data_IF_518518151531
#
_entry.id   IF_518518151531
#
_cell.length_a   1.000
_cell.length_b   1.000
_cell.length_c   1.000
_cell.angle_alpha   90.00
_cell.angle_beta   90.00
_cell.angle_gamma   90.00
#
_symmetry.space_group_name_H-M   'P 1'
#
loop_
_entity.id
_entity.type
_entity.pdbx_description
1 polymer ?
#
# COMPACT_ATOMS: atom_id res chain seq x y z
N UNK A 1 -38.87 -14.89 -13.05
CA UNK A 1 -37.53 -14.40 -12.44
C UNK A 1 -37.17 -12.83 -11.92
N UNK A 2 -37.76 -12.82 -10.64
CA UNK A 2 -37.93 -11.37 -10.13
C UNK A 2 -36.94 -10.70 -9.83
N UNK A 3 -36.36 -9.61 -10.59
CA UNK A 3 -35.14 -8.77 -9.68
C UNK A 3 -35.59 -8.25 -8.74
N UNK A 4 -35.23 -8.56 -7.66
CA UNK A 4 -35.92 -7.92 -6.23
C UNK A 4 -34.54 -6.87 -6.30
N UNK A 5 -34.95 -5.54 -7.33
CA UNK A 5 -34.32 -4.12 -6.80
C UNK A 5 -33.92 -3.78 -5.09
N UNK A 6 -33.38 -3.74 -4.23
CA UNK A 6 -33.25 -3.18 -3.54
C UNK A 6 -32.64 -2.27 -3.48
N UNK A 7 -33.77 -1.28 -3.21
CA UNK A 7 -34.27 0.24 -3.02
C UNK A 7 -33.50 0.80 -1.85
N UNK A 8 -32.09 0.63 -1.70
CA UNK A 8 -31.41 1.94 -0.77
C UNK A 8 -31.54 2.88 -1.64
N UNK A 9 -32.71 4.15 -0.81
CA UNK A 9 -33.01 5.17 -0.92
C UNK A 9 -32.06 6.26 -1.64
N UNK A 10 -32.32 6.93 -2.41
CA UNK A 10 -31.41 7.90 -3.14
C UNK A 10 -30.97 9.10 -2.23
N UNK A 11 -31.99 8.65 -0.70
CA UNK A 11 -31.50 9.78 0.38
C UNK A 11 -30.14 9.58 0.77
N UNK A 12 -29.81 8.13 0.56
CA UNK A 12 -28.06 7.89 1.10
C UNK A 12 -26.87 8.43 0.17
N UNK A 13 -27.50 9.03 -1.40
CA UNK A 13 -26.30 9.35 -1.76
C UNK A 13 -25.96 11.32 -1.51
N UNK A 14 -26.81 11.93 -1.17
CA UNK A 14 -26.56 13.24 -0.62
C UNK A 14 -26.83 13.73 0.95
N UNK A 15 -25.96 12.06 1.69
CA UNK A 15 -25.22 12.42 3.03
C UNK A 15 -24.29 13.38 2.69
N UNK A 16 -24.25 14.16 3.83
CA UNK A 16 -22.83 15.17 3.52
C UNK A 16 -21.91 14.40 4.79
N UNK A 17 -20.65 14.27 3.74
CA UNK A 17 -19.16 13.75 4.54
C UNK A 17 -18.68 14.94 5.08
N UNK A 18 -18.50 14.41 6.14
CA UNK A 18 -17.96 15.60 7.77
C UNK A 18 -16.54 15.18 7.90
N UNK A 19 -15.35 15.90 8.03
CA UNK A 19 -14.14 15.24 8.44
C UNK A 19 -13.70 15.76 9.52
N UNK A 20 -13.02 15.00 10.59
CA UNK A 20 -12.41 15.44 11.78
C UNK A 20 -11.14 15.16 11.54
N UNK A 21 -10.50 16.48 11.82
CA UNK A 21 -9.73 15.59 12.28
C UNK A 21 -8.44 15.90 13.80
N UNK A 22 -7.68 15.13 14.08
CA UNK A 22 -7.11 15.58 15.43
C UNK A 22 -5.27 15.60 15.16
N UNK A 23 -5.41 16.30 16.00
CA UNK A 23 -3.33 16.55 16.20
C UNK A 23 -2.76 16.30 17.65
N UNK A 24 -2.00 15.24 17.73
CA UNK A 24 -1.46 14.94 19.03
C UNK A 24 -2.75 15.26 20.12
N UNK A 25 -3.79 13.76 19.47
CA UNK A 25 -4.73 13.46 20.13
C UNK A 25 -6.16 14.30 20.24
N UNK A 26 -5.63 16.28 20.40
CA UNK A 26 -6.86 16.80 20.09
C UNK A 26 -7.37 17.17 18.93
N UNK A 27 -8.79 17.75 18.80
CA UNK A 27 -9.29 17.85 17.61
C UNK A 27 -8.78 19.29 17.06
N UNK A 28 -8.66 19.41 16.00
CA UNK A 28 -8.28 20.92 15.28
C UNK A 28 -9.45 21.75 15.32
N UNK A 29 -9.25 22.85 15.91
CA UNK A 29 -10.32 23.85 15.64
C UNK A 29 -11.10 24.35 14.56
N UNK A 30 -12.72 24.70 14.86
CA UNK A 30 -13.24 25.43 13.88
C UNK A 30 -13.04 26.50 13.56
N UNK A 31 -11.57 26.81 13.88
CA UNK A 31 -11.13 28.15 13.33
C UNK A 31 -10.36 28.15 12.06
N UNK A 32 -9.91 27.00 11.74
CA UNK A 32 -8.94 25.99 10.92
C UNK A 32 -10.37 25.62 9.73
N UNK A 33 -10.13 26.47 8.74
CA UNK A 33 -10.87 25.99 7.46
C UNK A 33 -10.24 25.02 6.61
N UNK A 34 -10.58 24.00 6.64
CA UNK A 34 -9.84 22.52 5.38
C UNK A 34 -11.12 22.77 4.08
N UNK A 35 -9.79 23.34 3.29
CA UNK A 35 -10.38 22.92 2.00
C UNK A 35 -10.14 21.76 1.12
N UNK A 36 -9.57 20.78 1.47
CA UNK A 36 -9.29 19.66 0.79
C UNK A 36 -8.40 18.54 1.98
N UNK A 37 -8.87 17.10 1.62
CA UNK A 37 -8.36 16.11 2.02
C UNK A 37 -7.85 15.24 0.94
N UNK A 38 -6.85 14.73 0.48
CA UNK A 38 -6.18 13.67 0.13
C UNK A 38 -5.35 12.27 1.06
N UNK A 39 -6.09 11.04 0.22
CA UNK A 39 -5.09 10.19 1.11
C UNK A 39 -4.71 8.98 -0.14
N UNK A 40 -2.89 8.73 0.49
CA UNK A 40 -2.98 7.87 -0.55
C UNK A 40 -2.08 6.55 0.11
N UNK A 41 -3.07 5.54 -0.63
CA UNK A 41 -2.71 4.32 -0.07
C UNK A 41 -2.20 3.02 -1.33
N UNK A 42 -1.14 2.64 -1.59
CA UNK A 42 -0.31 1.86 -2.10
C UNK A 42 0.06 0.80 -1.59
N UNK A 43 -0.23 -0.25 -2.04
CA UNK A 43 0.45 -1.25 -1.98
C UNK A 43 2.22 -1.35 -2.48
N UNK A 44 3.14 -1.72 -1.62
CA UNK A 44 4.41 -1.82 -1.04
C UNK A 44 5.07 -0.17 -1.13
N UNK A 45 3.80 1.06 -0.54
CA UNK A 45 4.41 2.06 -0.10
C UNK A 45 4.10 2.68 1.34
N UNK A 46 4.98 3.19 1.67
CA UNK A 46 3.90 4.46 2.56
C UNK A 46 2.67 5.03 2.31
N UNK A 47 1.72 5.34 3.23
CA UNK A 47 0.36 6.12 3.39
C UNK A 47 0.47 7.49 3.32
N UNK A 48 -0.19 8.20 2.71
CA UNK A 48 0.45 9.71 2.57
C UNK A 48 -1.00 10.10 2.82
N UNK A 49 -0.98 11.34 3.35
CA UNK A 49 -2.06 12.55 3.06
C UNK A 49 -1.97 14.12 2.79
N UNK A 50 -2.32 14.69 2.08
CA UNK A 50 -2.63 16.20 2.12
C UNK A 50 -3.36 16.52 2.76
N UNK A 51 -3.53 17.36 3.45
CA UNK A 51 -4.41 18.59 4.14
C UNK A 51 -3.94 19.96 3.17
N UNK A 52 -5.14 20.51 2.95
CA UNK A 52 -5.32 22.11 2.76
C UNK A 52 -6.06 22.70 3.03
N UNK A 53 -5.22 23.66 4.45
CA UNK A 53 -6.03 24.41 4.92
C UNK A 53 -6.33 25.78 3.87
N UNK A 54 -7.45 26.82 4.40
CA UNK A 54 -7.11 28.31 4.12
C UNK A 54 -6.11 29.29 5.46
N UNK A 55 -5.31 29.70 5.09
CA UNK A 55 -4.66 30.57 5.58
C UNK A 55 -3.93 31.89 5.49
N UNK A 56 -3.79 32.64 6.20
CA UNK A 56 -3.56 33.70 6.25
C UNK A 56 -4.19 34.91 6.31
N UNK A 57 -3.93 36.16 6.60
CA UNK A 57 -4.45 36.96 6.92
C UNK A 57 -4.04 38.63 6.02
N UNK A 58 -4.43 38.75 4.94
CA UNK A 58 -3.80 39.87 3.91
C UNK A 58 -3.89 41.05 4.97
N UNK A 59 -5.01 41.37 5.64
CA UNK A 59 -4.96 42.72 6.39
C UNK A 59 -3.60 42.92 7.41
N UNK A 60 -3.29 41.87 7.95
CA UNK A 60 -2.27 41.94 9.17
C UNK A 60 -1.04 41.28 8.47
N UNK A 61 -1.00 41.06 7.32
CA UNK A 61 0.47 40.37 6.52
C UNK A 61 1.13 39.05 7.58
N UNK A 62 -0.57 38.19 8.09
CA UNK A 62 0.50 37.36 9.26
C UNK A 62 0.41 35.85 8.35
N UNK A 63 0.77 34.98 9.22
CA UNK A 63 0.48 33.69 8.62
C UNK A 63 0.31 32.58 10.08
N UNK A 64 -0.70 33.62 10.97
CA UNK A 64 -0.82 32.67 11.94
C UNK A 64 -0.91 31.13 12.35
N UNK A 65 -1.46 30.33 11.21
CA UNK A 65 -1.56 29.41 10.65
C UNK A 65 -0.04 28.36 11.04
N UNK A 66 0.67 28.83 10.34
CA UNK A 66 1.65 28.59 9.65
C UNK A 66 3.00 28.69 11.26
N UNK A 67 2.69 29.40 11.95
CA UNK A 67 3.38 29.88 12.91
C UNK A 67 3.23 28.90 14.03
N UNK A 68 2.08 28.41 14.12
CA UNK A 68 1.53 27.54 15.15
C UNK A 68 1.93 26.25 15.13
N UNK A 69 2.73 25.97 16.83
CA UNK A 69 3.30 24.58 16.75
C UNK A 69 2.18 23.72 16.52
N UNK A 70 0.92 23.20 16.22
CA UNK A 70 0.42 22.51 16.01
C UNK A 70 0.49 21.76 14.86
N UNK A 71 1.36 22.69 14.09
CA UNK A 71 1.44 21.88 12.41
C UNK A 71 2.89 21.58 12.43
N UNK A 72 3.42 21.31 13.19
CA UNK A 72 5.24 21.17 12.87
C UNK A 72 4.98 19.59 12.94
N UNK A 73 6.42 19.53 12.22
CA UNK A 73 6.89 18.15 11.96
C UNK A 73 6.92 17.43 12.83
N UNK A 74 6.79 16.23 12.78
CA UNK A 74 6.63 14.86 14.37
C UNK A 74 5.02 14.75 15.19
N UNK A 75 4.91 15.89 14.91
CA UNK A 75 3.44 15.53 15.54
C UNK A 75 2.26 14.55 14.88
N UNK A 76 1.41 13.58 15.71
CA UNK A 76 0.65 12.77 15.33
C UNK A 76 -0.46 13.30 14.71
N UNK A 77 -0.86 12.75 14.14
CA UNK A 77 -2.21 13.33 13.15
C UNK A 77 -2.79 12.10 12.16
N UNK A 78 -4.55 11.99 12.93
CA UNK A 78 -5.52 11.09 12.84
C UNK A 78 -6.76 12.03 11.66
N UNK A 79 -6.70 11.96 10.74
CA UNK A 79 -8.01 12.11 10.06
C UNK A 79 -9.24 11.01 10.16
N UNK A 80 -10.26 11.66 10.19
CA UNK A 80 -11.71 10.57 10.42
C UNK A 80 -12.39 11.30 9.30
N UNK A 81 -13.77 10.31 8.64
CA UNK A 81 -14.70 10.78 8.42
C UNK A 81 -15.94 10.06 8.86
N UNK A 82 -17.00 11.29 8.96
CA UNK A 82 -17.93 10.59 9.36
C UNK A 82 -18.80 10.64 8.24
N UNK A 83 -19.40 9.27 7.79
CA UNK A 83 -21.00 8.79 7.27
C UNK A 83 -21.85 8.68 8.22
N UNK A 84 -23.09 9.47 8.67
CA UNK A 84 -24.17 8.89 9.13
C UNK A 84 -23.99 8.65 10.77
N UNK A 85 -23.15 9.82 11.29
CA UNK A 85 -22.14 10.38 12.36
C UNK A 85 -21.32 8.81 12.92
N UNK A 86 -20.99 8.06 12.58
CA UNK A 86 -20.29 7.35 12.77
C UNK A 86 -18.37 7.43 11.93
N UNK A 87 -17.56 7.71 12.54
CA UNK A 87 -16.45 8.22 12.15
C UNK A 87 -15.81 7.19 11.99
N UNK A 88 -15.37 7.43 10.91
CA UNK A 88 -14.00 6.27 10.23
C UNK A 88 -12.56 6.98 9.96
N UNK A 89 -11.50 5.98 10.85
CA UNK A 89 -10.04 6.53 10.22
C UNK A 89 -9.28 6.37 9.79
N UNK A 90 -9.99 7.29 8.32
CA UNK A 90 -9.05 6.83 6.89
C UNK A 90 -7.63 7.20 6.98
N UNK A 91 -6.88 7.98 8.27
CA UNK A 91 -5.34 7.96 7.91
C UNK A 91 -5.46 8.40 9.54
N UNK A 92 -3.84 7.90 9.84
CA UNK A 92 -3.30 7.65 10.60
C UNK A 92 -1.50 7.99 10.67
N UNK A 93 -1.05 8.86 11.13
CA UNK A 93 0.63 9.07 10.94
C UNK A 93 0.90 10.15 11.90
N UNK A 94 1.93 11.04 11.04
CA UNK A 94 2.68 12.09 11.53
C UNK A 94 2.81 12.91 10.53
N UNK A 95 2.96 14.16 10.99
CA UNK A 95 3.17 15.68 10.02
C UNK A 95 4.69 15.56 9.75
N UNK A 96 4.97 15.65 8.04
CA UNK A 96 6.28 15.12 7.44
C UNK A 96 6.50 16.87 7.27
N UNK A 97 5.79 17.69 6.65
CA UNK A 97 5.99 18.97 6.33
C UNK A 97 4.94 19.79 6.31
N UNK A 98 4.98 21.19 6.47
CA UNK A 98 3.77 21.87 5.75
C UNK A 98 4.20 23.26 4.74
N UNK A 99 3.97 23.97 3.72
CA UNK A 99 3.76 24.57 3.32
C UNK A 99 2.78 25.68 2.70
N UNK A 100 3.57 27.05 2.64
CA UNK A 100 2.21 28.08 2.50
C UNK A 100 2.28 28.65 0.67
N UNK A 101 1.19 28.49 0.33
CA UNK A 101 0.82 28.89 -0.78
C UNK A 101 0.29 30.33 -1.22
N UNK A 102 1.08 31.47 -1.70
CA UNK A 102 0.32 32.51 -2.11
C UNK A 102 -0.43 32.55 -3.83
N UNK A 103 -1.28 33.11 -4.07
CA UNK A 103 -1.98 33.31 -5.01
C UNK A 103 -2.54 34.44 -4.87
N UNK A 104 -1.86 35.75 -6.23
CA UNK A 104 -2.29 37.18 -6.13
C UNK A 104 -3.55 36.27 -7.59
N UNK A 105 -4.69 36.83 -7.16
CA UNK A 105 -5.70 37.20 -7.75
C UNK A 105 -5.63 37.74 -8.47
N UNK A 106 -5.70 38.02 -10.00
CA UNK A 106 -6.23 38.35 -11.10
C UNK A 106 -7.55 39.16 -10.64
N UNK A 107 -8.04 40.48 -10.48
CA UNK A 107 -9.21 41.05 -10.63
C UNK A 107 -10.38 40.35 -9.13
N UNK A 108 -10.84 41.27 -8.17
CA UNK A 108 -11.85 41.21 -7.00
C UNK A 108 -11.95 40.51 -6.41
N UNK A 109 -11.66 39.36 -6.64
CA UNK A 109 -11.69 38.01 -5.69
C UNK A 109 -10.75 37.46 -4.66
N UNK A 110 -11.34 37.95 -3.30
CA UNK A 110 -10.49 37.59 -2.23
C UNK A 110 -9.32 35.89 -2.33
N UNK A 111 -8.43 36.56 -3.07
CA UNK A 111 -7.58 35.30 -3.03
C UNK A 111 -6.93 34.34 -1.81
N UNK A 112 -7.25 33.96 -1.26
CA UNK A 112 -7.14 32.83 -0.14
C UNK A 112 -5.95 32.14 -0.13
N UNK A 113 -5.13 32.29 0.82
CA UNK A 113 -3.48 32.05 0.93
C UNK A 113 -3.83 30.53 1.04
N UNK A 114 -3.00 29.41 0.79
CA UNK A 114 -3.41 28.12 1.29
C UNK A 114 -2.14 27.24 2.01
N UNK A 115 -2.41 26.94 3.24
CA UNK A 115 -1.53 25.90 3.64
C UNK A 115 -1.37 24.72 3.70
N UNK A 116 -0.25 23.95 2.85
CA UNK A 116 -0.45 22.37 2.51
C UNK A 116 -0.01 21.76 3.75
N UNK A 117 -0.37 20.83 3.99
CA UNK A 117 0.35 20.37 5.16
C UNK A 117 0.44 18.67 4.66
N UNK A 118 1.92 17.94 4.57
CA UNK A 118 1.89 16.85 4.38
C UNK A 118 2.29 16.36 5.32
N UNK A 119 1.44 14.78 5.25
CA UNK A 119 1.87 13.55 6.46
C UNK A 119 2.43 12.33 5.80
N UNK A 120 2.25 11.70 6.81
CA UNK A 120 3.03 10.39 6.30
C UNK A 120 2.87 9.20 7.31
N UNK A 121 2.54 7.95 7.18
CA UNK A 121 2.32 6.99 8.34
C UNK A 121 3.27 6.86 8.82
N UNK A 122 3.37 6.63 10.25
CA UNK A 122 4.53 6.71 11.00
C UNK A 122 5.74 5.48 10.92
N UNK A 123 5.48 4.32 9.72
CA UNK A 123 6.08 3.60 9.11
C UNK A 123 7.56 4.42 8.71
N UNK A 124 7.31 5.03 8.00
CA UNK A 124 8.63 6.25 8.06
C UNK A 124 9.90 6.16 8.48
N UNK A 125 9.32 6.40 9.93
CA UNK A 125 10.50 6.10 10.75
C UNK A 125 11.69 4.56 10.16
N UNK A 126 11.03 3.35 9.88
CA UNK A 126 11.91 2.40 9.59
C UNK A 126 12.63 2.86 8.18
N UNK A 127 12.35 4.03 7.62
CA UNK A 127 13.82 4.70 6.47
C UNK A 127 14.44 5.42 7.38
N UNK A 128 14.50 5.82 8.36
CA UNK A 128 15.31 5.97 9.26
C UNK A 128 16.65 5.18 9.95
N UNK A 129 16.13 3.72 10.11
CA UNK A 129 16.88 2.90 11.11
C UNK A 129 18.24 2.27 10.13
N UNK A 130 18.83 2.59 10.09
CA UNK A 130 20.24 1.61 9.41
C UNK A 130 21.33 1.60 10.61
N UNK A 131 20.59 0.17 11.23
CA UNK A 131 21.32 -0.84 11.75
C UNK A 131 21.49 -2.29 10.90
N UNK A 132 23.14 -2.21 10.89
CA UNK A 132 23.61 -3.56 10.19
C UNK A 132 23.93 -4.73 10.88
N UNK A 133 22.95 -5.47 10.84
CA UNK A 133 22.42 -6.68 11.82
C UNK A 133 22.71 -8.11 10.78
N UNK A 134 23.15 -9.24 11.46
CA UNK A 134 23.22 -10.70 11.01
C UNK A 134 22.09 -11.11 11.54
N UNK A 135 21.42 -11.89 10.95
CA UNK A 135 20.30 -12.41 11.57
C UNK A 135 20.49 -14.49 11.58
N UNK A 136 20.09 -15.01 12.63
CA UNK A 136 20.90 -16.35 12.37
C UNK A 136 19.17 -17.32 12.62
N UNK A 137 19.50 -17.97 12.41
CA UNK A 137 17.95 -18.97 12.36
C UNK A 137 16.75 -18.75 12.27
N UNK A 138 16.22 -17.67 11.63
CA UNK A 138 15.13 -17.27 11.35
C UNK A 138 14.49 -16.88 10.17
N UNK A 139 13.36 -16.98 10.25
CA UNK A 139 12.28 -17.00 9.13
C UNK A 139 12.38 -15.31 8.89
N UNK A 140 12.08 -14.99 7.45
CA UNK A 140 11.67 -13.88 7.20
C UNK A 140 10.49 -12.95 8.31
N UNK A 141 9.73 -13.92 8.17
CA UNK A 141 8.14 -13.44 8.99
C UNK A 141 8.86 -12.90 10.87
N UNK A 142 9.61 -14.06 11.06
CA UNK A 142 10.28 -13.39 12.73
C UNK A 142 11.30 -12.12 12.14
N UNK A 143 11.93 -11.80 11.44
CA UNK A 143 12.58 -10.61 11.13
C UNK A 143 11.79 -9.61 11.03
N UNK A 144 10.73 -9.24 9.80
CA UNK A 144 10.03 -8.64 9.85
C UNK A 144 9.07 -7.84 10.65
N UNK A 145 8.50 -8.65 11.97
CA UNK A 145 7.78 -8.52 12.90
C UNK A 145 8.75 -7.94 13.70
N UNK A 146 10.19 -8.36 14.01
CA UNK A 146 11.07 -7.67 14.91
C UNK A 146 11.82 -6.25 14.23
N UNK A 147 11.79 -6.04 13.44
CA UNK A 147 12.09 -4.53 12.67
C UNK A 147 10.60 -3.27 12.96
N UNK A 148 9.65 -3.96 12.76
CA UNK A 148 8.17 -3.39 13.26
C UNK A 148 8.08 -3.18 14.11
N UNK A 149 8.49 -3.94 15.49
CA UNK A 149 8.29 -4.01 16.56
C UNK A 149 9.22 -2.96 17.30
N UNK A 150 9.97 -2.74 16.73
CA UNK A 150 11.40 -1.78 17.34
C UNK A 150 11.09 -0.33 17.21
N UNK A 151 10.30 0.00 16.60
CA UNK A 151 9.11 1.38 16.06
C UNK A 151 7.90 1.12 17.42
N UNK A 152 8.15 2.26 17.88
CA UNK A 152 7.45 2.37 19.24
C UNK A 152 6.20 3.39 18.34
N UNK A 153 4.73 2.83 18.63
CA UNK A 153 3.33 3.16 18.04
C UNK A 153 2.94 2.39 16.44
N UNK A 154 4.28 1.66 16.08
CA UNK A 154 3.60 0.25 14.74
C UNK A 154 2.94 -0.62 15.56
N UNK A 155 2.30 -1.27 14.73
CA UNK A 155 1.78 -2.73 14.29
C UNK A 155 2.16 -3.77 13.34
N UNK A 156 2.02 -4.73 13.34
CA UNK A 156 1.79 -5.74 12.21
C UNK A 156 1.14 -6.77 12.24
N UNK A 157 1.07 -7.15 11.10
CA UNK A 157 0.58 -8.62 10.88
C UNK A 157 1.06 -9.53 9.76
N UNK A 158 2.40 -9.67 9.33
CA UNK A 158 3.07 -11.12 8.81
C UNK A 158 2.81 -12.23 8.56
N UNK A 159 2.54 -12.51 7.46
CA UNK A 159 1.60 -14.03 7.21
C UNK A 159 3.26 -15.08 7.01
N UNK A 160 3.02 -16.48 7.55
CA UNK A 160 3.86 -17.06 7.77
C UNK A 160 4.71 -17.10 7.05
N UNK A 161 6.13 -17.15 6.79
CA UNK A 161 7.29 -17.83 5.92
C UNK A 161 7.89 -19.22 6.30
N UNK A 162 7.94 -19.87 5.31
CA UNK A 162 8.94 -21.04 5.59
C UNK A 162 10.01 -21.51 5.31
N UNK A 163 10.86 -20.38 4.97
CA UNK A 163 12.08 -20.58 4.76
C UNK A 163 13.35 -20.19 5.93
N UNK A 164 13.86 -20.80 6.26
CA UNK A 164 14.78 -19.90 8.00
C UNK A 164 16.24 -20.17 7.18
N UNK A 165 16.52 -18.66 7.03
CA UNK A 165 17.80 -18.76 7.36
C UNK A 165 19.00 -19.03 8.20
N UNK A 166 19.78 -19.68 7.61
CA UNK A 166 21.11 -20.06 8.72
C UNK A 166 22.04 -18.81 8.80
N UNK A 167 22.18 -18.20 7.97
CA UNK A 167 22.40 -16.73 8.18
C UNK A 167 21.89 -16.01 7.28
N UNK A 168 21.29 -14.40 7.26
CA UNK A 168 21.29 -13.79 6.28
C UNK A 168 21.66 -12.17 7.20
N UNK A 169 22.61 -11.71 6.58
CA UNK A 169 22.75 -10.47 7.01
C UNK A 169 22.26 -9.32 6.49
N UNK A 170 21.56 -8.00 6.79
CA UNK A 170 21.35 -6.76 6.87
C UNK A 170 22.09 -5.97 6.93
N UNK A 171 22.79 -5.32 5.68
CA UNK A 171 24.16 -4.60 5.62
C UNK A 171 23.68 -3.39 4.54
N UNK A 172 24.21 -1.90 5.23
CA UNK A 172 24.15 -0.58 4.22
C UNK A 172 22.24 -0.81 4.02
N UNK A 173 21.47 -1.23 3.80
CA UNK A 173 20.05 -1.40 3.73
C UNK A 173 19.00 -0.66 5.36
N UNK A 174 18.36 0.59 4.74
CA UNK A 174 16.87 0.56 5.98
C UNK A 174 16.01 -0.07 6.02
N UNK A 175 15.64 -0.43 7.22
CA UNK A 175 14.84 -1.17 7.48
C UNK A 175 13.45 -1.33 6.84
N UNK A 176 12.90 -0.18 6.25
CA UNK A 176 11.48 -0.31 4.99
C UNK A 176 11.93 -1.16 4.16
N UNK A 177 13.04 -0.67 3.35
CA UNK A 177 13.49 -1.21 2.10
C UNK A 177 14.20 -2.44 2.08
N UNK A 178 14.65 -3.24 3.41
CA UNK A 178 14.93 -4.05 3.73
C UNK A 178 13.91 -5.45 3.81
N UNK A 179 12.72 -4.77 4.93
CA UNK A 179 11.15 -5.29 4.51
C UNK A 179 10.44 -5.51 3.71
N UNK A 180 10.67 -4.79 2.61
CA UNK A 180 10.07 -4.53 0.86
C UNK A 180 11.01 -6.17 0.49
N UNK A 181 12.23 -5.89 0.58
CA UNK A 181 12.93 -6.89 -0.32
C UNK A 181 12.37 -8.14 0.01
N UNK A 182 12.48 -8.22 1.72
CA UNK A 182 11.95 -10.20 1.93
C UNK A 182 10.57 -10.12 1.87
N UNK A 183 9.60 -9.02 1.54
CA UNK A 183 8.34 -9.52 1.37
C UNK A 183 8.14 -9.88 -0.18
N UNK A 184 9.34 -9.14 -1.22
CA UNK A 184 9.10 -9.67 -2.33
C UNK A 184 10.20 -10.72 -2.56
N UNK A 185 10.84 -11.20 -1.94
CA UNK A 185 11.41 -12.87 -1.82
C UNK A 185 10.54 -13.56 -1.63
N UNK A 186 9.35 -13.33 -0.60
CA UNK A 186 8.52 -14.23 -0.06
C UNK A 186 7.26 -14.11 -1.50
N UNK A 187 7.08 -13.45 -2.49
CA UNK A 187 6.11 -12.74 -3.10
C UNK A 187 4.60 -12.41 -2.50
N UNK A 188 4.79 -11.80 -1.09
CA UNK A 188 4.17 -11.19 0.03
C UNK A 188 3.72 -9.66 -0.51
N UNK A 189 2.89 -8.93 -0.29
CA UNK A 189 2.28 -7.86 -0.12
C UNK A 189 2.40 -6.69 0.81
N UNK A 190 3.31 -5.65 1.00
CA UNK A 190 3.63 -4.92 1.97
C UNK A 190 2.17 -3.83 1.88
N UNK A 191 0.97 -3.53 2.70
CA UNK A 191 0.11 -2.71 3.11
C UNK A 191 0.15 -1.86 3.77
N UNK A 192 0.33 -0.77 3.93
CA UNK A 192 0.48 0.83 5.22
C UNK A 192 -0.46 0.89 5.69
N UNK A 193 -1.23 0.69 6.36
CA UNK A 193 -2.28 1.82 6.72
C UNK A 193 -2.44 1.46 8.18
N UNK A 194 -2.77 3.53 8.33
CA UNK A 194 -2.88 3.83 10.26
C UNK A 194 -2.54 3.62 11.17
N UNK A 195 -0.50 3.30 11.00
CA UNK A 195 0.27 2.55 11.52
C UNK A 195 0.24 1.28 12.06
N UNK A 196 -0.47 0.90 10.81
CA UNK A 196 -0.41 -0.77 10.57
C UNK A 196 0.39 -1.35 9.64
N UNK A 197 1.45 -1.82 9.61
CA UNK A 197 1.93 -2.97 8.49
C UNK A 197 1.21 -4.14 8.26
N UNK A 198 1.08 -4.77 7.17
CA UNK A 198 0.52 -6.26 6.54
C UNK A 198 1.05 -6.58 5.84
N UNK A 199 1.66 -7.63 5.80
CA UNK A 199 2.49 -8.38 5.02
C UNK A 199 1.73 -9.36 4.61
N UNK A 200 1.25 -9.82 3.20
CA UNK A 200 0.47 -11.03 3.27
C UNK A 200 0.29 -11.45 1.98
N UNK A 201 0.12 -12.61 1.77
CA UNK A 201 0.08 -13.54 0.77
C UNK A 201 -1.16 -12.96 -0.03
N UNK A 202 -0.81 -12.39 -1.66
CA UNK A 202 -2.04 -11.88 -2.56
C UNK A 202 -2.34 -13.27 -3.05
N UNK A 203 -2.35 -14.30 -2.59
CA UNK A 203 -3.45 -15.76 -3.05
C UNK A 203 -4.46 -15.59 -2.29
N UNK A 204 -5.34 -16.05 -3.02
CA UNK A 204 -6.23 -15.53 -2.30
C UNK A 204 -7.52 -16.86 -2.42
N UNK A 205 -7.72 -16.74 -1.32
CA UNK A 205 -8.58 -18.04 -1.21
C UNK A 205 -10.31 -17.25 -1.44
N UNK A 206 -11.24 -17.77 -1.56
CA UNK A 206 -12.81 -17.22 -2.02
C UNK A 206 -12.57 -15.69 -1.31
N UNK A 207 -12.56 -14.72 -1.62
CA UNK A 207 -12.81 -13.26 -1.11
C UNK A 207 -14.19 -12.87 -1.25
N UNK A 208 -14.94 -12.89 -0.56
CA UNK A 208 -16.39 -11.84 -0.51
C UNK A 208 -16.01 -10.54 -0.81
N UNK A 209 -16.87 -9.95 -1.65
CA UNK A 209 -16.52 -8.03 -2.32
C UNK A 209 -16.77 -7.28 -0.90
N UNK A 210 -16.19 -6.80 -0.36
CA UNK A 210 -16.48 -5.35 0.53
C UNK A 210 -17.19 -4.57 0.18
N UNK A 211 -16.64 -4.39 -1.07
CA UNK A 211 -17.82 -3.24 -2.03
C UNK A 211 -18.13 -3.64 -3.39
N UNK A 212 -19.38 -3.53 -3.66
CA UNK A 212 -19.60 -4.48 -4.81
C UNK A 212 -20.00 -2.84 -5.53
N UNK A 213 -19.35 -2.52 -6.63
CA UNK A 213 -19.87 -1.06 -7.92
C UNK A 213 -20.60 -1.71 -8.51
N UNK A 214 -21.83 -0.86 -8.97
CA UNK A 214 -22.82 -1.53 -10.15
C UNK A 214 -22.79 0.11 -11.31
N UNK A 215 -22.79 -0.50 -12.16
CA UNK A 215 -22.72 0.75 -13.37
C UNK A 215 -23.78 1.47 -13.17
N UNK A 216 -24.06 2.72 -13.42
CA UNK A 216 -25.30 3.75 -12.61
C UNK A 216 -25.16 4.01 -11.16
N UNK A 217 -24.79 3.43 -10.32
CA UNK A 217 -24.46 3.41 -9.03
C UNK A 217 -22.89 3.87 -8.54
N UNK A 218 -22.94 5.36 -8.99
CA UNK A 218 -22.17 6.15 -8.43
C UNK A 218 -20.69 6.06 -9.79
N UNK A 219 -20.78 5.17 -10.17
CA UNK A 219 -19.35 5.20 -10.76
C UNK A 219 -19.19 6.27 -12.31
N UNK A 220 -18.02 7.06 -11.64
CA UNK A 220 -17.83 8.08 -12.95
C UNK A 220 -16.88 7.33 -13.79
N UNK A 221 -15.88 6.75 -13.73
CA UNK A 221 -15.28 6.16 -14.74
C UNK A 221 -14.84 4.81 -14.42
N UNK A 222 -15.02 3.74 -15.28
CA UNK A 222 -14.35 2.18 -15.21
C UNK A 222 -13.28 1.97 -15.92
N UNK A 223 -12.31 1.08 -16.53
CA UNK A 223 -11.36 0.44 -17.07
C UNK A 223 -10.52 -0.35 -16.69
N UNK A 224 -10.77 -1.48 -17.63
CA UNK A 224 -10.05 -2.42 -16.74
C UNK A 224 -9.37 -3.17 -18.49
N UNK A 225 -7.98 -3.55 -18.11
CA UNK A 225 -7.24 -4.23 -19.25
C UNK A 225 -6.67 -5.80 -18.60
N UNK A 226 -6.73 -6.57 -19.78
CA UNK A 226 -6.04 -8.29 -19.65
C UNK A 226 -5.40 -8.13 -20.93
N UNK A 227 -4.07 -8.34 -19.71
CA UNK A 227 -2.92 -8.39 -20.20
C UNK A 227 -2.09 -9.58 -20.40
N UNK A 228 -1.82 -10.22 -21.90
CA UNK A 228 -1.02 -11.64 -21.59
C UNK A 228 0.51 -11.26 -21.71
N UNK A 229 0.71 -10.40 -21.75
CA UNK A 229 2.43 -10.20 -21.27
C UNK A 229 2.95 -10.66 -20.15
N UNK A 230 3.92 -11.44 -20.25
CA UNK A 230 4.51 -11.77 -19.08
C UNK A 230 3.80 -12.95 -18.23
N UNK A 231 2.79 -13.54 -19.27
CA UNK A 231 2.11 -14.84 -18.59
C UNK A 231 2.73 -15.84 -18.84
N UNK A 232 4.03 -16.05 -18.37
CA UNK A 232 4.84 -17.81 -18.58
C UNK A 232 3.87 -18.97 -18.31
N UNK A 233 3.93 -19.86 -18.77
CA UNK A 233 3.33 -21.19 -18.73
C UNK A 233 4.17 -21.80 -17.63
N UNK A 234 5.60 -21.84 -17.40
CA UNK A 234 6.42 -22.14 -16.34
C UNK A 234 7.57 -20.91 -15.97
N UNK A 235 7.76 -20.73 -14.94
CA UNK A 235 9.08 -20.31 -14.44
C UNK A 235 10.04 -20.82 -13.52
N UNK A 236 11.29 -21.21 -13.89
CA UNK A 236 12.46 -22.04 -13.77
C UNK A 236 13.45 -21.14 -12.95
N UNK A 237 13.67 -21.00 -12.30
CA UNK A 237 15.02 -20.85 -11.53
C UNK A 237 15.97 -21.82 -11.47
N UNK A 238 17.03 -21.34 -11.38
CA UNK A 238 18.75 -22.41 -11.36
C UNK A 238 19.91 -21.54 -10.77
N UNK A 239 20.05 -22.51 -10.12
CA UNK A 239 21.16 -22.31 -8.89
C UNK A 239 22.53 -23.24 -8.88
N UNK A 240 23.71 -22.64 -9.42
CA UNK A 240 24.59 -23.35 -8.89
C UNK A 240 25.02 -23.66 -7.32
N UNK A 241 25.77 -24.60 -6.70
CA UNK A 241 26.39 -24.22 -5.51
C UNK A 241 27.74 -24.37 -5.90
N UNK A 242 28.13 -23.46 -4.84
CA UNK A 242 29.75 -23.44 -5.84
C UNK A 242 31.00 -24.98 -5.02
N UNK A 243 30.48 -25.11 -3.63
CA UNK A 243 30.84 -25.89 -2.90
C UNK A 243 30.50 -27.48 -3.57
N UNK A 244 29.75 -27.85 -4.39
CA UNK A 244 29.46 -28.83 -4.05
C UNK A 244 29.28 -29.03 -5.64
N UNK A 245 29.39 -28.16 -6.53
CA UNK A 245 29.19 -27.86 -8.14
C UNK A 245 27.72 -28.77 -8.05
N UNK A 246 27.14 -28.77 -7.18
CA UNK A 246 25.58 -29.36 -8.24
C UNK A 246 24.61 -28.21 -8.95
N UNK A 247 23.93 -28.41 -9.15
CA UNK A 247 22.89 -27.37 -9.97
C UNK A 247 21.53 -27.50 -9.50
N UNK A 248 20.88 -26.86 -8.95
CA UNK A 248 19.37 -26.53 -8.08
C UNK A 248 18.56 -26.03 -9.63
N UNK A 249 17.46 -26.78 -9.50
CA UNK A 249 16.57 -26.25 -10.76
C UNK A 249 15.28 -26.38 -9.72
N UNK A 250 14.51 -25.09 -9.65
CA UNK A 250 13.43 -25.18 -9.42
C UNK A 250 12.11 -24.60 -10.23
N UNK A 251 11.13 -25.15 -10.24
CA UNK A 251 9.72 -24.70 -11.07
C UNK A 251 9.16 -24.10 -9.90
N UNK A 252 8.28 -22.60 -10.12
CA UNK A 252 7.20 -22.29 -9.71
C UNK A 252 6.27 -23.15 -9.67
N UNK A 253 5.53 -22.78 -8.53
CA UNK A 253 3.71 -23.26 -8.58
C UNK A 253 3.12 -22.34 -9.02
N UNK A 254 2.08 -22.55 -9.08
CA UNK A 254 1.07 -21.86 -9.46
C UNK A 254 0.14 -21.36 -8.30
N UNK A 255 -0.22 -20.17 -7.92
CA UNK A 255 -0.99 -19.61 -6.96
C UNK A 255 -2.50 -19.92 -6.84
N UNK A 256 -3.18 -20.71 -6.05
CA UNK A 256 -4.84 -20.40 -6.06
C UNK A 256 -5.60 -19.13 -6.79
N UNK A 257 -5.44 -19.27 -8.01
CA UNK A 257 -6.21 -17.92 -8.57
C UNK A 257 -7.60 -17.94 -8.00
N UNK A 258 -7.80 -16.44 -7.90
CA UNK A 258 -9.40 -15.88 -7.94
C UNK A 258 -10.61 -15.81 -8.71
N UNK A 259 -9.90 -16.43 -9.93
CA UNK A 259 -10.83 -16.79 -11.37
C UNK A 259 -11.78 -17.31 -11.36
N UNK A 260 -13.27 -17.34 -11.09
CA UNK A 260 -14.44 -17.63 -11.84
C UNK A 260 -14.28 -18.27 -13.00
N UNK A 261 -13.50 -17.49 -14.07
CA UNK A 261 -14.21 -17.97 -15.43
C UNK A 261 -12.23 -18.97 -15.63
N UNK A 262 -12.97 -19.87 -16.03
CA UNK A 262 -11.36 -21.00 -16.52
C UNK A 262 -10.30 -20.44 -18.29
N UNK A 263 -11.72 -19.87 -18.87
CA UNK A 263 -11.22 -18.55 -20.15
C UNK A 263 -10.06 -18.43 -19.94
N UNK A 264 -10.36 -17.23 -18.95
CA UNK A 264 -9.18 -16.08 -18.63
C UNK A 264 -7.99 -16.66 -17.47
N UNK A 265 -8.11 -17.55 -17.06
CA UNK A 265 -7.19 -17.86 -16.43
C UNK A 265 -5.41 -17.49 -16.83
N UNK A 266 -4.68 -17.33 -15.95
CA UNK A 266 -3.38 -17.05 -16.70
C UNK A 266 -3.05 -18.49 -17.41
N UNK A 267 -3.03 -19.42 -16.67
CA UNK A 267 -2.34 -20.28 -17.49
C UNK A 267 -3.44 -20.66 -18.26
N UNK A 268 -4.30 -20.57 -18.71
CA UNK A 268 -5.19 -20.72 -19.88
C UNK A 268 -4.41 -19.78 -21.44
N UNK A 269 -4.39 -18.46 -20.78
CA UNK A 269 -3.69 -17.60 -21.70
C UNK A 269 -2.54 -17.62 -21.79
N UNK A 270 -1.44 -17.98 -21.43
CA UNK A 270 0.22 -18.25 -21.74
C UNK A 270 0.25 -19.59 -22.10
N UNK A 271 -0.80 -20.28 -22.34
CA UNK A 271 -0.76 -21.02 -23.30
C UNK A 271 -1.05 -20.75 -24.99
N UNK A 272 -1.87 -19.58 -24.65
CA UNK A 272 -1.86 -18.87 -26.14
C UNK A 272 -0.71 -17.90 -26.64
N UNK A 273 0.00 -17.26 -25.23
CA UNK A 273 0.98 -16.41 -25.77
C UNK A 273 2.20 -16.95 -25.68
N UNK A 274 3.27 -16.38 -26.16
CA UNK A 274 4.94 -16.69 -26.83
C UNK A 274 5.37 -15.73 -25.54
N UNK A 275 6.48 -15.98 -25.05
CA UNK A 275 7.07 -17.59 -24.89
C UNK A 275 6.67 -18.21 -23.74
N UNK A 276 6.19 -19.65 -24.09
CA UNK A 276 5.99 -20.48 -22.78
C UNK A 276 6.91 -20.90 -21.63
N UNK A 277 8.27 -20.18 -21.31
CA UNK A 277 8.60 -20.86 -20.05
C UNK A 277 9.85 -19.46 -19.64
N UNK A 278 10.03 -19.10 -18.38
CA UNK A 278 10.69 -18.46 -18.27
C UNK A 278 11.94 -19.08 -17.29
N UNK A 279 13.37 -19.01 -17.60
CA UNK A 279 14.29 -19.43 -17.34
C UNK A 279 15.17 -18.40 -16.65
N UNK A 280 15.62 -18.45 -15.40
CA UNK A 280 16.16 -17.62 -14.70
C UNK A 280 17.52 -18.44 -14.37
N UNK A 281 18.51 -17.95 -14.67
CA UNK A 281 20.11 -18.83 -13.90
C UNK A 281 20.52 -17.38 -12.72
N UNK A 282 20.51 -18.10 -11.50
CA UNK A 282 21.11 -16.88 -10.49
C UNK A 282 22.29 -17.17 -10.45
N UNK A 283 23.26 -15.94 -10.40
CA UNK A 283 24.28 -15.91 -9.88
C UNK A 283 25.05 -15.75 -8.74
N UNK A 284 24.43 -16.37 -8.01
CA UNK A 284 24.96 -16.68 -6.65
C UNK A 284 24.43 -18.03 -5.85
N UNK A 285 25.15 -18.57 -4.78
CA UNK A 285 24.71 -20.00 -4.20
C UNK A 285 23.24 -19.66 -3.90
N UNK A 286 22.59 -20.46 -3.93
CA UNK A 286 21.12 -20.36 -3.01
C UNK A 286 20.93 -22.01 -3.25
N UNK A 287 19.91 -21.93 -1.92
CA UNK A 287 20.05 -23.51 -1.12
C UNK A 287 18.21 -24.11 -2.15
N UNK A 288 18.16 -25.14 -2.51
CA UNK A 288 16.79 -25.43 -2.65
C UNK A 288 15.49 -25.21 -2.70
N UNK A 289 15.41 -25.39 -1.43
CA UNK A 289 14.43 -24.59 -0.55
C UNK A 289 14.17 -23.14 -0.59
N UNK A 290 15.46 -22.38 -0.76
CA UNK A 290 15.14 -20.74 -0.65
C UNK A 290 15.01 -20.71 -2.46
N UNK A 291 15.48 -21.11 -3.59
CA UNK A 291 15.36 -21.26 -4.93
C UNK A 291 13.98 -21.65 -5.00
N UNK A 292 13.31 -22.24 -4.36
CA UNK A 292 11.97 -22.94 -4.69
C UNK A 292 11.01 -22.05 -3.87
N UNK A 293 11.81 -21.04 -2.92
CA UNK A 293 10.39 -19.96 -2.67
C UNK A 293 10.60 -19.28 -3.67
N UNK A 294 11.62 -18.46 -4.01
CA UNK A 294 11.67 -17.48 -4.78
C UNK A 294 10.78 -17.77 -6.39
N UNK A 295 11.02 -19.23 -6.76
CA UNK A 295 10.53 -19.07 -7.69
C UNK A 295 9.02 -18.79 -8.02
N UNK A 296 8.14 -19.97 -6.56
CA UNK A 296 7.01 -19.31 -6.25
C UNK A 296 6.54 -18.34 -6.11
N UNK A 297 7.42 -16.67 -5.40
CA UNK A 297 6.90 -15.42 -5.85
C UNK A 297 6.56 -15.12 -7.01
N UNK A 298 8.24 -15.31 -7.54
CA UNK A 298 7.90 -14.97 -9.60
C UNK A 298 6.89 -15.25 -9.99
N UNK A 299 6.32 -16.58 -10.09
CA UNK A 299 5.41 -16.92 -10.77
C UNK A 299 4.19 -16.47 -10.14
N UNK A 300 3.92 -16.11 -8.63
CA UNK A 300 2.88 -15.59 -8.65
C UNK A 300 2.85 -13.66 -8.70
N UNK A 301 3.92 -13.50 -8.91
CA UNK A 301 3.78 -11.98 -9.01
C UNK A 301 3.45 -11.83 -10.73
N UNK A 302 3.54 -12.59 -11.46
CA UNK A 302 3.63 -13.31 -12.87
C UNK A 302 1.76 -13.29 -13.23
N UNK A 303 1.04 -13.94 -12.21
CA UNK A 303 -0.15 -13.96 -12.30
C UNK A 303 -0.82 -12.69 -11.90
N UNK A 304 -0.47 -12.49 -10.98
CA UNK A 304 -1.07 -10.83 -10.26
C UNK A 304 -0.62 -9.75 -11.67
N UNK A 305 -0.09 -9.91 -12.30
CA UNK A 305 -0.01 -8.99 -13.07
C UNK A 305 -0.90 -9.10 -14.86
N UNK A 306 -1.92 -9.99 -14.61
CA UNK A 306 -2.81 -10.81 -15.82
C UNK A 306 -3.56 -9.45 -16.10
N UNK A 307 -4.22 -8.85 -14.80
CA UNK A 307 -5.54 -8.35 -15.04
C UNK A 307 -5.21 -6.25 -14.42
N UNK A 308 -5.22 -5.59 -15.09
CA UNK A 308 -5.11 -4.38 -14.04
C UNK A 308 -6.51 -3.61 -14.62
N UNK A 309 -6.85 -2.49 -13.64
CA UNK A 309 -7.96 -1.63 -14.02
C UNK A 309 -7.82 -0.06 -13.18
N UNK A 310 -8.42 0.65 -13.52
CA UNK A 310 -8.96 2.13 -13.18
C UNK A 310 -10.63 2.17 -12.35
N UNK A 311 -10.72 2.53 -11.50
CA UNK A 311 -12.04 2.74 -11.16
C UNK A 311 -11.90 3.94 -10.57
N UNK A 312 -13.29 4.97 -10.82
CA UNK A 312 -13.75 6.33 -10.01
C UNK A 312 -14.89 6.00 -9.96
N UNK A 313 -15.00 6.70 -8.81
CA UNK A 313 -16.70 6.65 -8.02
C UNK A 313 -16.63 7.53 -7.11
N UNK A 314 -18.15 7.73 -6.64
CA UNK A 314 -17.92 8.73 -5.32
C UNK A 314 -18.30 7.99 -4.27
N UNK A 315 -17.33 8.65 -3.34
CA UNK A 315 -17.48 7.46 -1.77
C UNK A 315 -18.56 6.97 -1.52
N UNK A 316 -18.52 6.25 -0.97
CA UNK A 316 -19.63 4.92 -0.44
C UNK A 316 -19.31 5.21 1.26
#
# INVERSE_FOLDING_TARGET
MALTTNKKSLDSLYKAVSSQIKIDGEFLGSTYEIYKIETFKEINRLSRAKIQILAGDYTKNTFDESESALFDAGNEIEIQFSYDQKPVVVFKGIILKHSISLSEGYMRRKTKSKMVIECIDKAVLLKNSFTDTVYTQKTDQQIINNLINNVSGLSSSVDSTTYEHAVLPKYNIDDWHFILERAKFNGLLVLNSNNKLTIKDPSVGEISPEVTITNGGGTLSFEAHLDADNQYNKIQLESRDSFSEEVFTKNGADPNEMVTNSKNDAKTISKKSSPTELKINLPHDVDANELKVLADALTKVSRLQRMSGRAKFKGV
#
